data_IF_183150721389
#
_entry.id   IF_183150721389
#
_cell.length_a   1.000
_cell.length_b   1.000
_cell.length_c   1.000
_cell.angle_alpha   90.00
_cell.angle_beta   90.00
_cell.angle_gamma   90.00
#
_symmetry.space_group_name_H-M   'P 1'
#
loop_
_entity.id
_entity.type
_entity.pdbx_description
1 polymer ?
#
# COMPACT_ATOMS: atom_id res chain seq x y z
N UNK A 1 -5.25 -23.16 7.73
CA UNK A 1 -3.87 -22.35 6.58
C UNK A 1 -3.81 -23.49 5.90
N UNK A 2 -4.30 -22.99 3.86
CA UNK A 2 -3.87 -24.24 3.06
C UNK A 2 -2.85 -23.92 2.57
N UNK A 3 -1.52 -23.70 2.93
CA UNK A 3 -0.83 -22.70 1.82
C UNK A 3 0.67 -23.61 3.20
N UNK A 4 0.83 -24.65 2.92
CA UNK A 4 2.14 -24.90 3.64
C UNK A 4 3.64 -25.64 2.82
N UNK A 5 4.49 -24.79 2.95
CA UNK A 5 5.57 -25.85 2.11
C UNK A 5 6.72 -26.37 3.34
N UNK A 6 7.02 -27.77 2.88
CA UNK A 6 7.82 -28.53 3.91
C UNK A 6 9.16 -28.20 3.01
N UNK A 7 10.01 -27.45 3.90
CA UNK A 7 11.50 -26.97 3.48
C UNK A 7 12.55 -28.49 3.40
N UNK A 8 12.30 -29.27 4.23
CA UNK A 8 12.67 -30.45 3.98
C UNK A 8 12.71 -30.89 2.99
N UNK A 9 11.70 -30.80 2.33
CA UNK A 9 11.59 -31.33 1.18
C UNK A 9 11.97 -31.11 -0.19
N UNK A 10 12.93 -29.47 -0.51
CA UNK A 10 12.84 -29.24 -1.06
C UNK A 10 14.53 -28.83 -1.28
N UNK A 11 15.13 -28.94 -2.87
CA UNK A 11 16.34 -29.16 -2.95
C UNK A 11 17.13 -27.65 -2.75
N UNK A 12 16.56 -27.12 -3.26
CA UNK A 12 16.96 -25.31 -3.44
C UNK A 12 15.90 -24.42 -3.09
N UNK A 13 16.00 -23.20 -2.40
CA UNK A 13 15.02 -22.13 -2.00
C UNK A 13 15.64 -20.90 -2.84
N UNK A 14 14.90 -20.48 -3.22
CA UNK A 14 14.84 -19.21 -4.33
C UNK A 14 14.94 -17.94 -3.41
N UNK A 15 15.83 -16.88 -3.46
CA UNK A 15 15.60 -15.66 -2.35
C UNK A 15 16.05 -14.85 -3.65
N UNK A 16 14.90 -14.11 -3.91
CA UNK A 16 14.89 -12.53 -4.18
C UNK A 16 15.31 -11.07 -3.38
N UNK A 17 16.21 -10.38 -3.33
CA UNK A 17 16.27 -9.41 -2.67
C UNK A 17 16.30 -8.25 -3.30
N UNK A 18 15.17 -7.15 -2.63
CA UNK A 18 14.05 -5.70 -3.07
C UNK A 18 15.32 -5.17 -2.59
N UNK A 19 15.31 -3.86 -3.20
CA UNK A 19 15.25 -2.41 -2.70
C UNK A 19 14.00 -2.05 -2.04
N UNK A 20 14.71 -1.59 -0.66
CA UNK A 20 13.31 -0.64 0.15
C UNK A 20 12.93 0.33 -0.48
N UNK A 21 11.50 0.29 -0.26
CA UNK A 21 10.87 1.75 -1.42
C UNK A 21 11.94 3.02 -1.12
N UNK A 22 11.36 3.86 0.18
CA UNK A 22 12.58 4.93 0.15
C UNK A 22 13.77 5.23 -0.68
N UNK A 23 15.18 4.06 0.01
CA UNK A 23 16.06 3.65 -0.75
C UNK A 23 15.66 3.95 -2.30
N UNK A 24 15.10 3.02 -2.50
CA UNK A 24 14.75 3.12 -4.19
C UNK A 24 13.84 4.43 -4.80
N UNK A 25 13.83 5.11 -4.00
CA UNK A 25 13.52 6.85 -4.10
C UNK A 25 14.24 7.80 -4.21
N UNK A 26 15.02 7.79 -3.14
CA UNK A 26 16.51 8.00 -2.76
C UNK A 26 17.02 8.15 -4.36
N UNK A 27 17.64 6.61 -4.50
CA UNK A 27 18.59 6.35 -5.66
C UNK A 27 17.98 7.08 -7.05
N UNK A 28 16.75 6.94 -7.48
CA UNK A 28 15.99 6.88 -8.70
C UNK A 28 15.92 8.71 -8.68
N UNK A 29 15.96 9.88 -7.58
CA UNK A 29 16.27 11.05 -7.23
C UNK A 29 17.27 11.25 -7.48
N UNK A 30 18.01 10.91 -7.00
CA UNK A 30 19.62 11.19 -6.88
C UNK A 30 20.32 11.37 -8.23
N UNK A 31 20.00 10.35 -9.19
CA UNK A 31 20.55 9.77 -10.64
C UNK A 31 19.80 10.90 -11.38
N UNK A 32 18.75 11.64 -11.15
CA UNK A 32 17.92 12.46 -11.84
C UNK A 32 16.53 12.13 -12.61
N UNK A 33 16.37 10.36 -12.07
CA UNK A 33 15.22 10.03 -12.86
C UNK A 33 14.32 9.94 -12.54
N UNK A 34 13.12 11.30 -12.11
CA UNK A 34 12.63 11.92 -11.71
C UNK A 34 10.55 11.04 -12.40
N UNK A 35 10.95 11.19 -13.53
CA UNK A 35 10.05 10.25 -13.86
C UNK A 35 10.05 8.84 -13.84
N UNK A 36 10.60 7.82 -13.60
CA UNK A 36 11.11 6.21 -12.97
C UNK A 36 10.72 6.83 -11.53
N UNK A 37 10.64 7.73 -10.98
CA UNK A 37 10.34 7.83 -9.11
C UNK A 37 8.75 8.20 -9.17
N UNK A 38 8.13 8.87 -10.25
CA UNK A 38 7.03 9.05 -10.10
C UNK A 38 6.22 7.79 -10.55
N UNK A 39 6.51 7.09 -11.71
CA UNK A 39 6.19 5.74 -12.00
C UNK A 39 5.98 4.90 -11.27
N UNK A 40 7.39 4.61 -9.95
CA UNK A 40 6.88 3.67 -8.95
C UNK A 40 5.78 4.10 -7.91
N UNK A 41 5.66 5.07 -8.07
CA UNK A 41 4.89 6.09 -7.27
C UNK A 41 3.25 5.58 -7.23
N UNK A 42 3.14 5.39 -8.89
CA UNK A 42 1.79 5.26 -10.13
C UNK A 42 1.92 3.37 -9.32
N UNK A 43 2.71 2.80 -9.63
CA UNK A 43 2.76 1.10 -10.02
C UNK A 43 2.16 1.43 -8.25
N UNK A 44 3.16 1.56 -6.89
CA UNK A 44 2.48 1.46 -5.91
C UNK A 44 1.00 1.46 -5.27
N UNK A 45 0.44 2.58 -6.04
CA UNK A 45 -1.07 3.18 -5.78
C UNK A 45 -1.72 2.07 -7.08
N UNK A 46 -1.23 1.63 -7.47
CA UNK A 46 -1.56 0.66 -8.28
C UNK A 46 -2.24 -0.68 -7.70
N UNK A 47 -1.20 -1.01 -7.12
CA UNK A 47 -0.96 -2.38 -6.67
C UNK A 47 -1.79 -2.25 -5.20
N UNK A 48 -2.16 -1.00 -4.39
CA UNK A 48 -2.65 -1.03 -3.54
C UNK A 48 -4.18 -1.04 -3.71
N UNK A 49 -4.27 -0.52 -4.65
CA UNK A 49 -5.81 -0.37 -5.24
C UNK A 49 -6.41 -1.71 -5.75
N UNK A 50 -5.61 -2.51 -7.00
CA UNK A 50 -5.57 -3.56 -6.45
C UNK A 50 -5.99 -4.84 -5.76
N UNK A 51 -5.37 -4.80 -4.72
CA UNK A 51 -5.35 -5.11 -3.45
C UNK A 51 -6.84 -5.13 -2.89
N UNK A 52 -7.36 -3.52 -2.62
CA UNK A 52 -8.81 -3.21 -2.18
C UNK A 52 -9.50 -3.51 -3.61
N UNK A 53 -9.39 -3.86 -4.71
CA UNK A 53 -10.31 -4.01 -5.15
C UNK A 53 -10.48 -5.47 -5.26
N UNK A 54 -9.80 -6.31 -5.17
CA UNK A 54 -9.95 -8.32 -4.89
C UNK A 54 -10.45 -7.85 -3.08
N UNK A 55 -10.68 -7.06 -2.48
CA UNK A 55 -10.70 -7.49 -0.81
C UNK A 55 -10.02 -7.77 0.38
N UNK A 56 -8.51 -7.10 -0.27
CA UNK A 56 -7.74 -8.00 0.27
C UNK A 56 -6.97 -6.27 1.23
N UNK A 57 -6.38 -5.93 2.37
CA UNK A 57 -6.10 -4.72 2.64
C UNK A 57 -4.50 -5.41 4.10
N UNK A 58 -4.19 -4.63 3.86
CA UNK A 58 -3.19 -4.68 5.27
C UNK A 58 -2.91 -3.85 6.61
N UNK A 59 -3.47 -4.10 7.75
CA UNK A 59 -3.59 -3.82 9.06
C UNK A 59 -2.75 -2.94 9.26
N UNK A 60 -1.32 -3.03 8.61
CA UNK A 60 0.13 -2.38 9.36
C UNK A 60 0.39 -1.52 8.49
N UNK A 61 0.14 -0.11 9.08
CA UNK A 61 0.49 1.07 8.25
C UNK A 61 1.46 1.61 7.86
N UNK A 62 2.47 0.55 8.25
CA UNK A 62 3.94 1.08 7.91
C UNK A 62 4.75 0.89 6.68
N UNK A 63 3.84 1.25 5.68
CA UNK A 63 4.16 1.24 3.73
C UNK A 63 5.53 1.36 3.73
N UNK A 64 6.14 2.23 3.86
CA UNK A 64 7.73 1.97 3.86
C UNK A 64 8.68 1.02 4.44
N UNK A 65 8.08 0.67 5.43
CA UNK A 65 9.37 -0.90 6.02
C UNK A 65 8.62 -2.09 5.34
N UNK A 66 7.22 -1.86 4.94
CA UNK A 66 6.73 -3.46 4.30
C UNK A 66 6.77 -3.55 2.66
N UNK A 67 7.06 -2.57 2.24
CA UNK A 67 7.28 -2.30 0.67
C UNK A 67 8.70 -2.40 0.44
N UNK A 68 8.83 -3.09 -0.68
CA UNK A 68 9.65 -3.23 -1.45
C UNK A 68 10.10 -3.09 -2.84
N UNK A 69 10.97 -2.41 -3.32
CA UNK A 69 11.45 -2.40 -5.03
C UNK A 69 12.03 -3.65 -5.85
N UNK A 70 11.55 -4.29 -6.50
CA UNK A 70 12.12 -5.33 -7.33
C UNK A 70 11.60 -5.11 -8.77
N UNK A 71 12.82 -4.45 -9.63
CA UNK A 71 12.74 -4.70 -10.91
C UNK A 71 11.79 -3.45 -11.63
N UNK A 72 11.81 -2.23 -11.03
CA UNK A 72 10.99 -1.04 -10.76
C UNK A 72 9.26 -1.50 -10.42
N UNK A 73 9.03 -2.47 -9.81
CA UNK A 73 7.72 -2.78 -9.30
C UNK A 73 7.97 -2.61 -7.81
N UNK A 74 6.93 -2.24 -6.90
CA UNK A 74 6.43 -2.51 -5.82
C UNK A 74 6.34 -4.04 -5.85
N UNK A 75 6.66 -4.53 -4.22
CA UNK A 75 5.94 -5.67 -3.54
C UNK A 75 5.87 -5.86 -2.16
N UNK A 76 5.29 -6.37 -1.29
CA UNK A 76 5.13 -6.16 -0.31
C UNK A 76 6.37 -7.26 0.31
N UNK A 77 7.13 -7.23 1.28
CA UNK A 77 8.26 -8.41 1.70
C UNK A 77 7.29 -8.33 2.98
N UNK A 78 6.72 -8.19 3.90
CA UNK A 78 5.92 -8.49 4.87
C UNK A 78 4.58 -8.69 4.64
N UNK A 79 4.09 -9.76 4.75
CA UNK A 79 2.82 -9.68 4.17
C UNK A 79 1.55 -10.65 6.18
N UNK A 80 2.43 -10.36 7.15
CA UNK A 80 1.91 -10.67 8.16
C UNK A 80 0.94 -10.51 8.61
N UNK A 81 0.40 -9.18 8.41
CA UNK A 81 -1.01 -8.66 8.69
C UNK A 81 -2.32 -8.16 7.33
N UNK A 82 -2.00 -9.12 6.26
CA UNK A 82 -2.65 -8.95 5.27
C UNK A 82 -3.82 -9.76 5.67
N UNK A 83 -5.04 -9.00 5.35
CA UNK A 83 -6.45 -9.64 5.78
C UNK A 83 -7.30 -9.49 4.75
N UNK A 84 -8.27 -10.68 4.42
CA UNK A 84 -9.70 -10.52 3.70
C UNK A 84 -10.34 -9.81 4.29
N UNK A 85 -10.97 -8.75 3.66
CA UNK A 85 -12.37 -7.46 4.30
C UNK A 85 -12.74 -7.28 3.08
N UNK A 86 -13.99 -8.27 2.95
CA UNK A 86 -14.63 -7.61 1.45
C UNK A 86 -15.45 -5.73 1.31
N UNK A 87 -15.39 -5.31 2.93
CA UNK A 87 -15.72 -3.94 3.16
C UNK A 87 -15.00 -2.66 1.85
N UNK A 88 -13.63 -3.49 2.36
CA UNK A 88 -12.76 -2.66 1.75
C UNK A 88 -12.86 -2.42 0.03
N UNK A 89 -13.99 -2.92 -0.50
CA UNK A 89 -14.07 -2.98 -1.57
C UNK A 89 -15.08 -1.61 -2.05
N UNK A 90 -15.78 -1.33 -1.22
CA UNK A 90 -16.68 0.17 -0.92
C UNK A 90 -15.54 1.09 -0.97
N UNK A 91 -15.80 2.22 -1.85
CA UNK A 91 -15.33 3.54 -2.38
C UNK A 91 -14.90 4.12 -1.20
N UNK A 92 -15.81 4.34 0.04
CA UNK A 92 -15.54 5.05 1.27
C UNK A 92 -14.82 4.71 1.89
N UNK A 93 -14.55 3.03 1.86
CA UNK A 93 -13.67 2.43 2.73
C UNK A 93 -12.41 2.11 2.33
N UNK A 94 -11.79 1.92 0.77
CA UNK A 94 -10.76 2.44 0.24
C UNK A 94 -10.46 3.42 0.03
N UNK A 95 -10.87 4.59 0.00
CA UNK A 95 -10.32 5.70 -0.50
C UNK A 95 -9.85 6.53 0.81
N UNK A 96 -10.21 5.96 1.80
CA UNK A 96 -9.62 6.41 3.60
C UNK A 96 -8.31 5.60 3.76
N UNK A 97 -8.41 4.12 3.99
CA UNK A 97 -7.38 3.40 3.77
C UNK A 97 -6.53 3.94 3.00
N UNK A 98 -6.28 4.06 1.42
CA UNK A 98 -5.28 4.57 0.68
C UNK A 98 -5.18 6.16 1.83
N UNK A 99 -5.68 6.88 1.72
CA UNK A 99 -5.32 7.80 2.68
C UNK A 99 -4.22 7.81 4.06
N UNK A 100 -4.85 7.12 4.69
CA UNK A 100 -4.25 6.26 6.20
C UNK A 100 -2.72 6.11 5.44
N UNK A 101 -2.84 4.58 4.82
CA UNK A 101 -1.50 4.23 4.16
C UNK A 101 -0.48 5.01 3.95
N UNK A 102 -1.25 5.70 2.72
CA UNK A 102 -0.18 6.58 2.13
C UNK A 102 0.32 8.08 2.61
N UNK A 103 -0.15 8.46 4.28
CA UNK A 103 -0.37 9.52 4.87
C UNK A 103 1.61 10.02 5.62
N UNK A 104 1.98 9.13 6.29
CA UNK A 104 3.61 8.93 6.33
C UNK A 104 4.42 9.41 5.45
N UNK A 105 4.29 8.26 4.23
CA UNK A 105 5.02 8.62 3.14
C UNK A 105 5.11 9.24 2.54
N UNK A 106 3.63 9.86 2.41
CA UNK A 106 3.22 11.51 1.80
C UNK A 106 4.32 12.63 2.47
N UNK A 107 4.23 12.55 4.06
CA UNK A 107 4.90 13.61 5.20
C UNK A 107 6.65 13.37 4.87
N UNK A 108 6.91 11.86 4.23
CA UNK A 108 8.54 11.36 4.01
C UNK A 108 8.82 12.17 2.73
N UNK A 109 7.74 12.18 1.84
CA UNK A 109 8.28 12.70 0.90
C UNK A 109 7.95 14.48 0.68
N UNK A 110 7.57 14.91 1.24
CA UNK A 110 7.46 16.46 1.27
C UNK A 110 8.64 16.89 2.07
N UNK A 111 9.47 16.04 3.02
CA UNK A 111 10.91 16.48 3.46
C UNK A 111 11.95 16.12 2.22
N UNK A 112 12.04 15.05 1.52
CA UNK A 112 12.88 14.57 1.00
C UNK A 112 13.29 14.75 -0.34
N UNK A 113 11.75 14.68 -0.84
CA UNK A 113 11.54 14.90 -2.53
C UNK A 113 10.02 15.66 -3.02
N UNK A 114 10.03 17.10 -2.64
CA UNK A 114 8.73 18.00 -2.26
C UNK A 114 8.18 17.78 -3.89
N UNK A 115 8.82 17.52 -5.01
CA UNK A 115 8.26 17.39 -6.89
C UNK A 115 7.44 15.60 -6.67
N UNK A 116 7.70 14.96 -5.74
CA UNK A 116 7.24 13.62 -5.71
C UNK A 116 6.33 13.73 -4.42
N UNK A 117 5.84 14.67 -3.51
CA UNK A 117 5.00 14.33 -2.94
C UNK A 117 3.74 15.61 -3.67
N UNK A 118 3.73 16.28 -4.33
CA UNK A 118 3.15 16.79 -5.31
C UNK A 118 2.50 15.88 -6.23
N UNK A 119 3.13 15.16 -6.87
CA UNK A 119 3.02 13.77 -8.10
C UNK A 119 2.19 12.88 -6.99
N UNK A 120 2.06 12.74 -5.62
CA UNK A 120 1.45 11.83 -5.20
C UNK A 120 0.15 12.05 -4.26
N UNK A 121 0.41 13.50 -4.11
CA UNK A 121 -1.27 14.70 -4.04
C UNK A 121 -1.96 14.45 -5.30
N UNK A 122 -1.23 14.55 -6.08
CA UNK A 122 -2.61 14.79 -7.67
C UNK A 122 -3.08 13.56 -8.01
N UNK A 123 -2.08 12.20 -8.01
CA UNK A 123 -3.00 10.84 -7.75
C UNK A 123 -3.82 10.48 -6.84
N UNK A 124 -3.93 11.34 -5.53
CA UNK A 124 -4.57 10.85 -4.13
C UNK A 124 -5.91 11.66 -4.99
N UNK A 125 -6.15 12.94 -5.25
CA UNK A 125 -6.72 13.60 -5.62
C UNK A 125 -7.76 13.32 -6.94
N UNK A 126 -7.00 12.87 -7.95
CA UNK A 126 -7.44 11.66 -8.89
C UNK A 126 -8.34 10.43 -8.74
N UNK A 127 -8.20 10.10 -7.66
CA UNK A 127 -8.65 8.64 -7.13
C UNK A 127 -9.87 8.46 -6.22
N UNK A 128 -9.69 9.41 -5.44
CA UNK A 128 -10.53 9.97 -4.45
C UNK A 128 -11.59 11.13 -4.64
N UNK A 129 -10.83 11.70 -5.47
CA UNK A 129 -12.00 13.10 -6.04
C UNK A 129 -12.24 13.96 -4.62
N UNK A 130 -13.37 14.82 -4.40
CA UNK A 130 -13.25 15.47 -3.16
C UNK A 130 -12.97 15.22 -2.14
N UNK A 131 -13.38 13.90 -1.67
CA UNK A 131 -12.70 13.29 -0.30
C UNK A 131 -11.74 13.12 0.41
N UNK A 132 -10.35 13.64 -1.06
CA UNK A 132 -8.96 13.97 -0.29
C UNK A 132 -8.44 15.10 0.37
N UNK A 133 -10.05 16.06 0.20
CA UNK A 133 -9.40 17.50 1.01
C UNK A 133 -10.48 17.60 2.49
N UNK A 134 -11.30 16.38 2.61
CA UNK A 134 -12.00 16.22 4.11
C UNK A 134 -11.30 15.36 4.63
N UNK A 135 -10.29 14.28 4.01
CA UNK A 135 -10.12 13.07 4.84
C UNK A 135 -8.83 13.71 6.04
N UNK A 136 -9.05 13.24 7.54
CA UNK A 136 -7.81 13.12 7.99
C UNK A 136 -7.57 12.18 8.47
N UNK A 137 -6.30 11.77 9.00
CA UNK A 137 -5.43 10.53 8.99
C UNK A 137 -5.86 9.64 10.53
N UNK A 138 -6.85 8.85 10.24
CA UNK A 138 -7.12 7.76 11.68
C UNK A 138 -5.95 7.39 12.70
N UNK A 139 -4.99 8.72 13.89
CA UNK A 139 -4.40 8.19 14.64
C UNK A 139 -4.97 7.49 15.70
N UNK A 140 -4.49 5.78 15.76
CA UNK A 140 -5.54 4.75 16.38
C UNK A 140 -3.98 4.56 17.94
N UNK A 141 -4.07 5.37 18.81
CA UNK A 141 -3.57 4.75 19.98
C UNK A 141 -3.61 3.71 19.96
N UNK A 142 -2.59 2.32 20.00
CA UNK A 142 -2.26 0.84 20.68
C UNK A 142 -3.15 0.09 20.29
N UNK A 143 -3.65 -0.22 19.35
CA UNK A 143 -4.61 -1.39 18.47
C UNK A 143 -4.70 -0.99 17.14
N UNK A 144 -4.47 -2.20 16.07
CA UNK A 144 -4.68 -2.18 14.86
C UNK A 144 -6.14 -1.45 14.61
N UNK A 145 -6.01 -0.34 13.60
CA UNK A 145 -7.50 -0.09 13.21
C UNK A 145 -8.46 -1.06 13.09
N UNK A 146 -9.01 -1.96 13.43
CA UNK A 146 -10.06 -2.91 12.92
C UNK A 146 -10.94 -2.27 11.88
N UNK A 147 -10.26 -2.04 10.45
CA UNK A 147 -11.13 -1.96 9.39
C UNK A 147 -12.60 -1.97 9.32
N UNK A 148 -13.15 -1.35 9.74
CA UNK A 148 -14.55 -1.80 10.08
C UNK A 148 -15.17 -2.56 9.37
N UNK A 149 -15.73 -3.88 10.12
CA UNK A 149 -16.06 -5.20 9.24
C UNK A 149 -17.45 -4.27 8.86
N UNK A 150 -18.10 -4.37 7.57
CA UNK A 150 -19.94 -4.12 7.60
C UNK A 150 -19.88 -5.58 7.40
N UNK A 151 -20.87 -6.42 8.13
CA UNK A 151 -21.25 -7.88 7.86
C UNK A 151 -21.90 -7.48 6.09
N UNK A 152 -21.35 -8.94 5.60
CA UNK A 152 -22.05 -9.35 4.29
C UNK A 152 -23.79 -9.20 4.64
N UNK A 153 -24.15 -8.48 4.09
CA UNK A 153 -25.80 -8.88 4.10
C UNK A 153 -26.08 -10.01 3.31
N UNK A 154 -26.81 -10.65 4.10
CA UNK A 154 -27.38 -12.22 3.56
C UNK A 154 -27.83 -11.86 2.70
N UNK A 155 -27.78 -11.87 1.40
CA UNK A 155 -28.54 -11.66 0.10
C UNK A 155 -28.44 -12.27 -0.61
N UNK A 156 -27.45 -13.56 -0.70
CA UNK A 156 -27.38 -14.61 -1.78
C UNK A 156 -27.33 -15.56 -0.98
N UNK A 157 -28.40 -16.29 -0.65
CA UNK A 157 -28.79 -18.21 -0.44
C UNK A 157 -29.98 -17.59 -1.23
N UNK A 158 -29.95 -18.78 -2.62
CA UNK A 158 -30.98 -19.22 -3.34
C UNK A 158 -32.46 -19.65 -2.54
#
# INVERSE_FOLDING_TARGET
MKHQVDLDQTEFALQWRATMLCPAIDELMAQGKTDEAELLIDRLLAMLLSEYARGYADNDHALMQNTGVLNGYPIHIDMGQFIYNASVKAPKVYKQELYDKTFDFHKWLKIHHPALAEHLAARLVVIMGPDYFYSAPYFHKGDVAKIPHVPETAESKQ
#
